data_IF_261694505706
#
_entry.id   IF_261694505706
#
_cell.length_a   1.000
_cell.length_b   1.000
_cell.length_c   1.000
_cell.angle_alpha   90.00
_cell.angle_beta   90.00
_cell.angle_gamma   90.00
#
_symmetry.space_group_name_H-M   'P 1'
#
loop_
_entity.id
_entity.type
_entity.pdbx_description
1 polymer ?
#
# COMPACT_ATOMS: atom_id res chain seq x y z
N UNK A 1 16.80 -51.22 31.94
CA UNK A 1 16.33 -50.44 32.83
C UNK A 1 17.06 -49.33 33.24
N UNK A 2 17.44 -48.02 33.14
CA UNK A 2 16.84 -46.82 32.01
C UNK A 2 17.71 -46.33 31.51
N UNK A 3 17.57 -45.58 30.46
CA UNK A 3 17.96 -44.03 29.60
C UNK A 3 18.23 -43.17 30.92
N UNK A 4 18.57 -42.27 30.65
CA UNK A 4 18.66 -40.63 30.17
C UNK A 4 19.85 -39.64 30.19
N UNK A 5 20.26 -39.57 28.79
CA UNK A 5 19.91 -38.29 28.06
C UNK A 5 21.00 -36.68 28.52
N UNK A 6 21.91 -37.14 27.19
CA UNK A 6 22.63 -35.53 27.02
C UNK A 6 21.22 -34.17 27.32
N UNK A 7 21.59 -33.05 27.96
CA UNK A 7 20.95 -32.02 27.78
C UNK A 7 21.60 -31.09 26.78
N UNK A 8 21.52 -31.50 25.87
CA UNK A 8 22.05 -30.05 24.75
C UNK A 8 20.86 -29.24 24.62
N UNK A 9 21.65 -28.16 25.25
CA UNK A 9 20.99 -26.74 25.17
C UNK A 9 21.16 -26.37 23.85
N UNK A 10 19.68 -26.35 23.11
CA UNK A 10 19.96 -25.37 21.57
C UNK A 10 19.35 -24.19 21.84
N UNK A 11 20.40 -23.45 21.82
CA UNK A 11 19.93 -22.00 21.59
C UNK A 11 19.36 -21.59 20.31
N UNK A 12 18.38 -21.93 20.73
CA UNK A 12 17.16 -21.06 19.31
C UNK A 12 17.50 -19.89 18.80
N UNK A 13 18.30 -19.63 18.04
CA UNK A 13 18.54 -18.29 17.00
C UNK A 13 17.15 -18.13 16.73
N UNK A 14 16.32 -17.07 17.55
CA UNK A 14 15.27 -16.62 16.60
C UNK A 14 15.51 -15.97 15.47
N UNK A 15 15.44 -16.57 14.50
CA UNK A 15 15.56 -15.95 12.91
C UNK A 15 15.14 -14.49 13.22
N UNK A 16 16.35 -13.50 12.68
CA UNK A 16 16.07 -12.14 12.30
C UNK A 16 14.75 -12.31 11.41
N UNK A 17 13.96 -11.83 11.26
CA UNK A 17 12.72 -11.84 10.05
C UNK A 17 13.76 -11.12 8.63
N UNK A 18 13.98 -11.95 7.82
CA UNK A 18 14.13 -11.40 6.68
C UNK A 18 13.52 -10.42 5.31
N UNK A 19 13.75 -9.41 5.10
CA UNK A 19 13.07 -8.83 4.71
C UNK A 19 13.37 -9.15 3.02
N UNK A 20 11.52 -9.33 2.67
CA UNK A 20 11.69 -10.02 1.33
C UNK A 20 12.23 -9.00 -0.15
N UNK A 21 13.00 -9.66 -0.37
CA UNK A 21 13.97 -9.06 -1.54
C UNK A 21 14.88 -7.70 -1.61
N UNK A 22 14.94 -7.66 -0.72
CA UNK A 22 16.67 -6.56 -0.28
C UNK A 22 17.84 -7.08 -1.02
N UNK A 23 17.95 -6.41 -2.19
CA UNK A 23 19.30 -6.70 -2.84
C UNK A 23 20.87 -6.39 -1.91
N UNK A 24 20.71 -6.28 -0.72
CA UNK A 24 21.42 -5.86 0.80
C UNK A 24 20.34 -5.24 1.43
N UNK A 25 20.86 -4.99 2.65
CA UNK A 25 20.35 -4.13 4.01
C UNK A 25 19.95 -2.72 3.40
N UNK A 26 20.70 -2.00 3.01
CA UNK A 26 20.45 -0.50 2.84
C UNK A 26 18.98 -0.35 1.70
N UNK A 27 19.16 -1.38 1.12
CA UNK A 27 18.14 -0.97 0.23
C UNK A 27 16.53 -1.60 0.64
N UNK A 28 16.68 -2.46 1.49
CA UNK A 28 15.38 -1.98 2.33
C UNK A 28 15.04 -1.04 3.31
N UNK A 29 16.19 -0.47 3.63
CA UNK A 29 15.82 1.24 4.58
C UNK A 29 15.63 1.97 3.95
N UNK A 30 16.29 2.59 2.63
CA UNK A 30 16.07 3.40 1.60
C UNK A 30 14.73 3.10 1.31
N UNK A 31 14.11 2.27 1.04
CA UNK A 31 12.21 2.04 0.91
C UNK A 31 11.35 2.19 1.76
N UNK A 32 12.11 1.76 2.94
CA UNK A 32 10.83 2.42 4.23
C UNK A 32 11.11 3.62 4.09
N UNK A 33 12.62 4.71 4.57
CA UNK A 33 12.33 5.85 4.24
C UNK A 33 11.69 6.88 3.15
N UNK A 34 11.64 6.16 1.87
CA UNK A 34 10.81 6.79 0.93
C UNK A 34 9.47 6.96 0.66
N UNK A 35 8.52 5.06 1.31
CA UNK A 35 7.43 4.97 1.29
C UNK A 35 6.92 5.91 2.93
N UNK A 36 8.37 6.31 3.72
CA UNK A 36 7.18 7.31 5.16
C UNK A 36 7.44 8.52 4.47
N UNK A 37 8.28 9.10 3.81
CA UNK A 37 8.58 10.26 3.31
C UNK A 37 6.98 10.49 2.36
N UNK A 38 6.57 9.89 1.51
CA UNK A 38 5.79 9.81 0.74
C UNK A 38 4.47 9.98 1.22
N UNK A 39 4.26 8.89 2.66
CA UNK A 39 3.22 9.28 3.28
C UNK A 39 2.82 10.29 4.05
N UNK A 40 3.98 11.03 4.39
CA UNK A 40 3.98 12.29 5.03
C UNK A 40 3.84 13.27 4.04
N UNK A 41 4.12 13.23 2.98
CA UNK A 41 3.66 14.39 1.97
C UNK A 41 2.38 14.15 1.65
N UNK A 42 1.76 12.96 1.22
CA UNK A 42 0.32 13.01 1.18
C UNK A 42 -0.47 13.53 2.93
N UNK A 43 0.09 13.29 3.50
CA UNK A 43 -0.15 13.71 4.98
C UNK A 43 -0.77 15.18 4.83
N UNK A 44 0.43 15.59 4.58
CA UNK A 44 0.90 16.89 4.41
C UNK A 44 -0.12 18.04 3.61
N UNK A 45 -0.24 17.51 2.57
CA UNK A 45 -1.15 17.66 1.48
C UNK A 45 -2.47 17.98 1.64
N UNK A 46 -2.98 16.44 2.54
CA UNK A 46 -4.37 16.71 2.87
C UNK A 46 -4.78 17.95 4.03
N UNK A 47 -3.56 18.26 4.87
CA UNK A 47 -3.62 18.94 6.27
C UNK A 47 -3.44 20.95 5.24
N UNK A 48 -3.22 21.04 4.33
CA UNK A 48 -2.83 22.28 3.52
C UNK A 48 -3.60 22.27 2.20
N UNK A 49 -4.68 21.42 2.19
CA UNK A 49 -5.76 21.22 0.70
C UNK A 49 -5.47 21.37 -0.30
N UNK A 50 -4.10 20.61 -0.78
CA UNK A 50 -3.59 20.14 -1.96
C UNK A 50 -3.96 18.54 -2.16
N UNK A 51 -5.38 18.40 -2.29
CA UNK A 51 -5.91 17.18 -2.17
C UNK A 51 -5.86 16.22 -3.54
N UNK A 52 -5.88 16.72 -4.68
CA UNK A 52 -5.22 16.12 -5.93
C UNK A 52 -3.58 15.72 -5.71
N UNK A 53 -3.00 16.38 -4.93
CA UNK A 53 -1.15 15.99 -5.05
C UNK A 53 -1.57 14.89 -3.70
N UNK A 54 -2.57 15.00 -2.63
CA UNK A 54 -2.33 14.04 -1.82
C UNK A 54 -2.89 12.68 -2.36
N UNK A 55 -3.86 12.51 -3.42
CA UNK A 55 -4.34 11.66 -4.67
C UNK A 55 -3.54 10.73 -5.35
N UNK A 56 -2.35 12.02 -6.04
CA UNK A 56 -1.54 11.20 -7.08
C UNK A 56 -0.43 10.48 -6.21
N UNK A 57 -0.09 11.12 -4.68
CA UNK A 57 0.94 10.17 -4.32
C UNK A 57 0.12 8.99 -3.43
N UNK A 58 -0.76 9.03 -2.81
CA UNK A 58 -1.51 7.83 -2.25
C UNK A 58 -2.32 6.80 -3.65
N UNK A 59 -2.20 7.25 -4.77
CA UNK A 59 -1.93 6.34 -5.94
C UNK A 59 -1.00 5.53 -6.20
N UNK A 60 -0.01 6.34 -6.51
CA UNK A 60 1.42 5.54 -6.51
C UNK A 60 1.84 4.62 -5.10
N UNK A 61 1.67 5.00 -4.17
CA UNK A 61 1.69 4.00 -2.95
C UNK A 61 0.76 2.76 -3.10
N UNK A 62 -0.26 2.92 -2.89
CA UNK A 62 -1.49 1.91 -3.51
C UNK A 62 -0.74 1.12 -4.60
N UNK A 63 -0.48 1.61 -5.41
CA UNK A 63 -0.29 0.52 -7.03
C UNK A 63 1.16 0.32 -6.41
N UNK A 64 1.82 0.25 -5.97
CA UNK A 64 3.20 -0.09 -5.39
C UNK A 64 2.92 -0.90 -4.36
N UNK A 65 2.16 -1.02 -3.55
CA UNK A 65 1.91 -2.13 -2.48
C UNK A 65 0.95 -3.38 -3.19
N UNK A 66 0.05 -3.54 -3.56
CA UNK A 66 -0.63 -4.09 -4.71
C UNK A 66 0.24 -4.72 -5.39
N UNK A 67 1.07 -4.30 -6.07
CA UNK A 67 2.25 -4.71 -7.15
C UNK A 67 3.21 -5.96 -6.72
N UNK A 68 3.21 -5.32 -5.11
CA UNK A 68 4.07 -6.18 -4.44
C UNK A 68 3.46 -7.38 -4.35
N UNK A 69 2.09 -7.11 -3.62
CA UNK A 69 1.09 -8.82 -3.29
C UNK A 69 1.08 -9.30 -4.52
N UNK A 70 0.90 -8.53 -5.77
CA UNK A 70 0.73 -9.50 -7.03
C UNK A 70 1.85 -10.59 -7.62
N UNK A 71 2.94 -9.50 -7.11
CA UNK A 71 4.38 -10.44 -7.54
C UNK A 71 4.72 -11.56 -6.18
N UNK A 72 3.98 -11.26 -4.93
CA UNK A 72 4.71 -12.33 -4.06
C UNK A 72 3.73 -12.99 -4.33
N UNK A 73 2.50 -13.23 -4.84
CA UNK A 73 1.26 -14.45 -5.22
C UNK A 73 1.98 -15.39 -6.13
N UNK A 74 2.48 -14.45 -7.26
CA UNK A 74 2.76 -15.18 -8.41
C UNK A 74 4.46 -15.64 -8.72
N UNK A 75 4.72 -15.43 -7.24
CA UNK A 75 6.39 -15.69 -7.26
C UNK A 75 7.29 -14.89 -8.24
N UNK A 76 7.33 -13.91 -9.43
CA UNK A 76 7.42 -13.85 -10.23
C UNK A 76 8.38 -12.34 -9.54
N UNK A 77 9.37 -12.03 -10.59
CA UNK A 77 10.72 -11.13 -10.40
C UNK A 77 10.12 -9.57 -10.40
N UNK A 78 9.42 -9.46 -11.18
CA UNK A 78 8.85 -7.80 -11.38
C UNK A 78 7.52 -7.83 -12.27
N UNK A 79 6.41 -6.91 -12.28
CA UNK A 79 5.56 -6.77 -13.11
C UNK A 79 6.38 -5.03 -13.65
N UNK A 80 5.33 -4.73 -15.13
CA UNK A 80 5.51 -3.52 -15.67
C UNK A 80 4.31 -2.65 -14.71
N UNK A 81 4.56 -1.20 -14.50
CA UNK A 81 4.34 0.21 -13.93
C UNK A 81 2.78 -0.26 -14.54
N UNK A 82 1.50 -0.49 -14.00
CA UNK A 82 0.07 -0.54 -14.05
C UNK A 82 -0.85 -0.13 -13.52
N UNK A 83 -2.13 0.86 -13.89
CA UNK A 83 -2.67 1.49 -12.86
C UNK A 83 -3.17 0.90 -12.21
N UNK A 84 -3.24 1.60 -10.92
CA UNK A 84 -3.91 0.88 -9.56
C UNK A 84 -4.99 0.39 -9.91
N UNK A 85 -5.98 0.38 -10.70
CA UNK A 85 -7.34 -0.06 -11.03
C UNK A 85 -7.53 -1.71 -12.25
N UNK A 86 -6.21 -1.48 -13.00
CA UNK A 86 -6.00 -2.87 -13.47
C UNK A 86 -4.99 -4.02 -12.36
N UNK A 87 -4.13 -3.34 -11.60
CA UNK A 87 -3.61 -4.42 -11.01
C UNK A 87 -4.79 -5.05 -9.94
N UNK A 88 -5.64 -4.19 -9.63
CA UNK A 88 -6.82 -4.92 -8.77
C UNK A 88 -7.93 -5.79 -9.36
N UNK A 89 -8.17 -5.42 -10.83
CA UNK A 89 -8.80 -6.33 -11.46
C UNK A 89 -8.38 -7.93 -11.81
N UNK A 90 -6.58 -7.64 -11.93
CA UNK A 90 -5.88 -8.82 -12.09
C UNK A 90 -5.99 -9.33 -10.70
N UNK A 91 -5.56 -9.09 -9.38
CA UNK A 91 -5.66 -9.67 -8.22
C UNK A 91 -7.03 -10.38 -8.52
N UNK A 92 -8.22 -9.70 -8.37
CA UNK A 92 -9.48 -9.88 -8.13
C UNK A 92 -10.25 -11.09 -9.55
N UNK A 93 -9.52 -11.06 -10.52
CA UNK A 93 -10.38 -11.30 -11.91
C UNK A 93 -9.52 -12.18 -12.75
N UNK A 94 -8.34 -12.29 -12.10
CA UNK A 94 -7.18 -13.07 -13.02
C UNK A 94 -6.65 -12.71 -13.84
N UNK A 95 -5.41 -12.79 -14.59
CA UNK A 95 -4.83 -11.94 -15.63
C UNK A 95 -4.80 -12.80 -16.92
N UNK A 96 -5.89 -12.08 -18.18
CA UNK A 96 -6.30 -12.57 -18.93
C UNK A 96 -4.80 -13.56 -20.25
N UNK A 97 -3.74 -12.87 -19.60
CA UNK A 97 -1.74 -13.56 -19.98
C UNK A 97 -2.11 -14.81 -19.85
N UNK A 98 -3.07 -15.08 -17.95
CA UNK A 98 -2.60 -16.39 -17.24
C UNK A 98 -3.66 -17.51 -17.18
N UNK A 99 -3.57 -18.45 -17.35
CA UNK A 99 -4.57 -19.83 -17.15
C UNK A 99 -5.58 -19.41 -16.27
N UNK A 100 -4.86 -18.88 -14.93
CA UNK A 100 -5.73 -18.60 -13.18
C UNK A 100 -6.50 -17.43 -13.38
N UNK A 101 -8.32 -17.92 -13.29
CA UNK A 101 -9.09 -17.18 -13.50
C UNK A 101 -9.18 -15.97 -12.30
N UNK A 102 -8.36 -16.27 -10.94
CA UNK A 102 -8.25 -15.60 -9.78
C UNK A 102 -6.90 -15.73 -8.89
N UNK A 103 -6.17 -14.55 -8.86
CA UNK A 103 -5.06 -14.55 -8.37
C UNK A 103 -4.68 -14.84 -6.75
N UNK A 104 -5.39 -13.72 -6.34
CA UNK A 104 -5.76 -13.50 -4.92
C UNK A 104 -6.68 -13.82 -4.48
N UNK A 105 -6.56 -15.44 -3.36
CA UNK A 105 -7.56 -16.11 -2.69
C UNK A 105 -7.72 -16.00 -1.35
N UNK A 106 -7.31 -15.50 -0.55
CA UNK A 106 -7.20 -14.38 0.48
C UNK A 106 -8.76 -14.01 0.90
N UNK A 107 -9.59 -14.11 1.18
CA UNK A 107 -11.18 -13.20 1.29
C UNK A 107 -10.91 -11.65 1.73
N UNK A 108 -10.13 -12.32 2.50
CA UNK A 108 -9.71 -10.49 3.73
C UNK A 108 -9.20 -9.30 2.37
N UNK A 109 -8.17 -10.15 2.05
CA UNK A 109 -7.66 -9.15 0.90
C UNK A 109 -8.26 -8.89 -0.33
N UNK A 110 -9.30 -9.80 -1.02
CA UNK A 110 -10.31 -9.50 -1.71
C UNK A 110 -11.09 -8.38 -1.19
N UNK A 111 -11.57 -8.54 -0.11
CA UNK A 111 -12.37 -7.10 0.13
C UNK A 111 -11.88 -5.79 0.09
N UNK A 112 -10.42 -6.02 1.28
CA UNK A 112 -9.95 -4.36 0.54
C UNK A 112 -9.44 -4.22 -0.92
N UNK A 113 -9.14 -4.79 -1.57
CA UNK A 113 -8.70 -4.80 -3.31
C UNK A 113 -9.83 -4.47 -3.94
N UNK A 114 -11.20 -4.86 -3.54
CA UNK A 114 -12.24 -4.33 -3.99
C UNK A 114 -12.72 -2.70 -3.27
N UNK A 115 -12.46 -2.86 -2.73
CA UNK A 115 -12.65 -0.87 -2.06
C UNK A 115 -11.34 -0.61 -2.66
N UNK A 116 -10.53 -0.47 -2.68
CA UNK A 116 -9.16 0.38 -3.18
C UNK A 116 -10.00 0.47 -4.83
N UNK A 117 -10.51 -0.94 -5.75
CA UNK A 117 -10.67 -0.55 -6.98
C UNK A 117 -11.53 0.43 -7.23
N UNK A 118 -12.76 0.31 -6.06
CA UNK A 118 -13.92 1.28 -6.40
C UNK A 118 -13.48 2.61 -5.79
N UNK A 119 -12.28 2.58 -4.71
CA UNK A 119 -11.64 4.33 -4.51
C UNK A 119 -10.88 4.86 -6.11
N UNK A 120 -10.51 3.66 -7.29
CA UNK A 120 -9.27 3.83 -7.70
C UNK A 120 -10.52 4.87 -9.24
N UNK A 121 -11.82 3.90 -8.73
CA UNK A 121 -12.81 4.86 -9.98
C UNK A 121 -13.29 6.37 -9.42
N UNK A 122 -13.53 6.32 -8.52
CA UNK A 122 -13.77 7.62 -7.29
C UNK A 122 -12.98 8.70 -7.62
N UNK A 123 -11.98 8.18 -7.84
CA UNK A 123 -10.35 8.80 -7.82
C UNK A 123 -10.15 9.34 -9.47
N UNK A 124 -10.56 8.39 -10.46
CA UNK A 124 -10.41 8.63 -11.97
C UNK A 124 -11.28 10.25 -12.26
N UNK A 125 -12.83 9.68 -11.45
CA UNK A 125 -14.01 10.73 -11.53
C UNK A 125 -13.64 11.85 -10.93
N UNK A 126 -12.80 12.10 -9.92
CA UNK A 126 -12.52 13.36 -9.29
C UNK A 126 -11.35 14.11 -9.95
N UNK A 127 -10.30 13.42 -10.43
CA UNK A 127 -9.32 14.28 -11.66
C UNK A 127 -9.91 14.51 -12.82
N UNK A 128 -10.72 13.58 -13.48
CA UNK A 128 -11.82 14.31 -14.22
C UNK A 128 -12.47 15.50 -14.17
N UNK A 129 -13.48 15.58 -13.30
CA UNK A 129 -14.35 16.66 -12.87
C UNK A 129 -13.17 18.01 -12.63
N UNK A 130 -11.87 18.07 -11.55
CA UNK A 130 -10.93 18.78 -11.87
C UNK A 130 -10.48 19.39 -13.23
N UNK A 131 -10.46 18.77 -14.44
CA UNK A 131 -9.68 18.78 -15.74
C UNK A 131 -10.96 19.17 -16.92
N UNK A 132 -12.23 19.32 -16.22
CA UNK A 132 -13.62 19.70 -17.21
C UNK A 132 -14.02 21.26 -16.90
N UNK A 133 -12.88 22.31 -18.05
CA UNK A 133 -13.73 23.42 -18.18
C UNK A 133 -15.28 23.14 -17.44
N UNK A 134 -15.41 23.92 -16.57
CA UNK A 134 -16.83 24.16 -15.94
C UNK A 134 -17.70 24.77 -17.41
N UNK A 135 -18.46 23.28 -18.14
CA UNK A 135 -18.90 23.95 -19.78
C UNK A 135 -20.03 24.90 -19.20
N UNK A 136 -20.82 25.01 -18.14
CA UNK A 136 -21.53 26.06 -17.86
C UNK A 136 -20.77 27.06 -16.71
N UNK A 137 -20.21 28.56 -17.16
CA UNK A 137 -19.54 29.72 -16.67
C UNK A 137 -20.78 29.91 -15.57
N UNK A 138 -20.89 28.89 -14.56
CA UNK A 138 -21.42 29.16 -13.36
C UNK A 138 -20.75 30.22 -12.06
N UNK A 139 -20.64 31.43 -11.97
CA UNK A 139 -19.79 31.96 -11.76
C UNK A 139 -19.48 31.31 -9.83
N UNK A 140 -21.16 30.62 -9.33
CA UNK A 140 -21.74 30.05 -8.37
C UNK A 140 -20.42 28.89 -7.36
N UNK A 141 -19.60 28.25 -8.48
CA UNK A 141 -19.00 27.13 -8.25
C UNK A 141 -17.24 27.50 -8.65
N UNK A 142 -17.18 27.68 -7.18
CA UNK A 142 -15.29 28.18 -7.28
C UNK A 142 -14.72 26.79 -7.92
N UNK A 143 -13.58 27.22 -7.98
CA UNK A 143 -12.53 25.99 -8.44
C UNK A 143 -11.92 24.80 -6.73
N UNK A 144 -12.18 25.88 -6.05
CA UNK A 144 -12.02 25.60 -3.82
C UNK A 144 -13.18 24.63 -4.01
N UNK A 145 -14.46 24.65 -4.59
CA UNK A 145 -15.62 24.20 -4.12
C UNK A 145 -15.30 22.66 -4.50
N UNK A 146 -14.70 22.69 -5.76
CA UNK A 146 -14.97 21.24 -6.75
C UNK A 146 -13.40 20.85 -5.82
N UNK A 147 -12.40 21.59 -5.35
CA UNK A 147 -11.32 20.76 -4.83
C UNK A 147 -11.72 20.20 -3.44
N UNK A 148 -12.62 20.92 -2.66
CA UNK A 148 -12.93 19.92 -1.28
C UNK A 148 -13.89 18.87 -1.84
N UNK A 149 -14.29 19.01 -2.94
CA UNK A 149 -15.16 17.27 -3.17
C UNK A 149 -14.04 16.17 -3.05
N UNK A 150 -12.43 16.71 -3.19
CA UNK A 150 -11.64 15.81 -3.12
C UNK A 150 -11.32 15.48 -2.10
N UNK A 151 -11.59 15.98 -1.13
CA UNK A 151 -11.08 15.78 0.23
C UNK A 151 -11.46 14.07 1.27
N UNK A 152 -12.29 13.92 0.86
CA UNK A 152 -12.85 12.64 1.14
C UNK A 152 -11.97 11.12 0.41
N UNK A 153 -11.80 11.92 -1.04
CA UNK A 153 -11.16 10.79 -1.57
C UNK A 153 -10.02 10.51 -1.31
N UNK A 154 -9.12 11.75 -0.91
CA UNK A 154 -7.81 11.48 -0.43
C UNK A 154 -8.07 10.57 1.15
N UNK A 155 -8.89 11.04 1.79
CA UNK A 155 -8.84 10.67 3.20
C UNK A 155 -8.74 8.70 3.39
N UNK A 156 -9.72 8.76 2.11
CA UNK A 156 -10.36 6.95 2.07
C UNK A 156 -9.10 6.41 1.44
N UNK A 157 -8.28 7.18 0.63
CA UNK A 157 -7.36 6.95 0.45
C UNK A 157 -5.91 6.25 1.61
N UNK A 158 -5.93 7.19 2.17
CA UNK A 158 -4.89 7.20 3.48
C UNK A 158 -5.51 5.63 4.14
N UNK A 159 -6.68 6.18 4.41
CA UNK A 159 -7.91 4.81 5.51
C UNK A 159 -7.31 3.01 4.59
N UNK A 160 -7.60 3.30 3.29
CA UNK A 160 -7.43 2.35 2.51
C UNK A 160 -5.89 1.58 2.31
N UNK A 161 -4.79 2.61 1.80
CA UNK A 161 -3.81 1.79 2.57
C UNK A 161 -3.29 1.35 3.69
N UNK A 162 -3.31 2.52 4.83
CA UNK A 162 -2.99 1.91 6.40
C UNK A 162 -3.75 0.25 6.11
N UNK A 163 -5.22 0.03 5.98
CA UNK A 163 -6.29 -1.21 6.00
C UNK A 163 -5.31 -2.45 5.22
N UNK A 164 -4.59 -2.02 3.87
CA UNK A 164 -3.67 -3.08 3.04
C UNK A 164 -2.63 -3.39 3.67
N UNK A 165 -2.18 -2.16 4.24
CA UNK A 165 -0.68 -2.21 4.61
C UNK A 165 -0.64 -3.36 6.10
N UNK A 166 -1.63 -3.11 6.71
CA UNK A 166 -1.61 -3.72 8.53
C UNK A 166 -1.90 -5.26 7.80
N UNK A 167 -2.48 -5.67 6.88
CA UNK A 167 -3.34 -6.53 6.48
C UNK A 167 -1.89 -7.45 5.75
N UNK A 168 -1.24 -7.15 5.13
CA UNK A 168 -0.19 -7.41 4.48
C UNK A 168 0.93 -8.02 5.45
N UNK A 169 1.41 -6.64 6.35
CA UNK A 169 2.05 -6.78 7.45
C UNK A 169 1.85 -8.20 8.33
N UNK A 170 0.43 -8.20 8.56
CA UNK A 170 0.43 -9.52 9.84
C UNK A 170 0.39 -11.02 8.53
N UNK A 171 -0.02 -10.79 7.62
CA UNK A 171 -0.01 -12.19 6.95
C UNK A 171 1.68 -12.57 6.60
N UNK A 172 1.95 -11.68 6.32
CA UNK A 172 3.86 -11.89 5.68
C UNK A 172 4.33 -12.10 7.43
N UNK A 173 4.48 -11.33 8.42
CA UNK A 173 4.71 -11.91 9.91
C UNK A 173 4.58 -14.04 10.33
N UNK A 174 3.34 -14.01 10.05
CA UNK A 174 2.77 -14.90 9.84
C UNK A 174 3.56 -16.18 8.87
N UNK A 175 3.86 -15.61 8.26
CA UNK A 175 4.73 -16.51 7.39
C UNK A 175 6.20 -16.73 7.52
N UNK A 176 6.80 -15.49 8.70
CA UNK A 176 8.42 -15.66 8.89
C UNK A 176 9.07 -14.22 7.73
N UNK A 177 8.33 -13.70 7.62
CA UNK A 177 8.35 -12.42 6.26
C UNK A 177 8.02 -10.77 6.95
N UNK A 178 8.73 -10.28 6.35
CA UNK A 178 8.60 -8.98 6.52
C UNK A 178 8.41 -7.69 5.46
N UNK A 179 7.63 -6.95 5.36
CA UNK A 179 7.04 -6.30 4.25
C UNK A 179 8.54 -4.93 3.77
N UNK A 180 8.37 -4.38 3.06
CA UNK A 180 9.44 -3.25 2.37
C UNK A 180 8.98 -2.00 3.55
N UNK A 181 8.13 -2.03 4.31
CA UNK A 181 6.87 -0.68 4.76
C UNK A 181 7.39 -1.28 6.20
N UNK A 182 8.08 -2.68 7.07
CA UNK A 182 8.22 -2.51 7.94
C UNK A 182 8.83 -1.75 8.65
N UNK A 183 9.23 -0.94 9.74
CA UNK A 183 8.31 -1.17 10.95
C UNK A 183 6.60 -0.85 10.78
N UNK A 184 6.37 0.74 10.45
CA UNK A 184 5.63 1.61 10.29
C UNK A 184 5.26 2.66 9.72
N UNK A 185 5.93 2.34 7.45
CA UNK A 185 6.10 3.39 6.92
C UNK A 185 4.49 3.88 6.83
N UNK A 186 2.85 3.77 7.20
CA UNK A 186 2.24 3.74 6.86
C UNK A 186 1.22 4.77 8.34
N UNK A 187 1.90 4.80 9.40
CA UNK A 187 1.57 5.04 10.74
C UNK A 187 2.20 5.89 11.53
N UNK A 188 2.51 6.88 11.38
CA UNK A 188 3.29 7.83 12.19
C UNK A 188 2.98 7.68 13.59
N UNK A 189 1.96 7.33 14.01
CA UNK A 189 1.71 7.38 15.38
C UNK A 189 2.36 6.11 16.01
N UNK A 190 2.53 5.02 15.09
CA UNK A 190 3.62 3.73 15.78
C UNK A 190 5.17 4.09 15.24
N UNK A 191 5.36 5.06 14.86
CA UNK A 191 6.46 6.02 14.42
C UNK A 191 7.67 5.92 16.15
N UNK A 192 8.92 4.84 16.18
CA UNK A 192 9.56 5.31 17.18
C UNK A 192 9.81 6.75 16.73
N UNK A 193 9.90 7.71 17.37
CA UNK A 193 10.38 8.99 17.20
C UNK A 193 11.78 9.30 17.69
N UNK A 194 12.68 9.06 16.63
CA UNK A 194 14.31 9.17 16.90
C UNK A 194 14.26 10.62 17.70
N UNK A 195 14.73 10.66 19.12
CA UNK A 195 14.65 11.95 20.01
C UNK A 195 16.08 12.28 18.76
N UNK A 196 15.57 13.95 18.33
CA UNK A 196 16.55 14.10 17.74
C UNK A 196 18.11 14.91 18.47
N UNK A 197 19.30 13.60 18.58
CA UNK A 197 20.50 14.08 18.52
C UNK A 197 21.13 15.32 17.99
#
# INVERSE_FOLDING_TARGET
MAMIKHHNRIGGVVAKPVREKARGPELGHQRLDRYTAAYDWAVKCIDTCHYLEAIAVLDSLLGDRLSSRYTHILRAESIVPVAVGEVCKRLLNGDPKLAAPQVESDPRFRVVIDEIWEWARTRNRAMHQAAKILRNGDPRVAFLDILEEHRQTALDGVALLRKFDELDTQIRQERGKVPGTYPNAFFPENRIRRSSM
#
